data_IF_275932628336
#
_entry.id   IF_275932628336
#
_cell.length_a   1.000
_cell.length_b   1.000
_cell.length_c   1.000
_cell.angle_alpha   90.00
_cell.angle_beta   90.00
_cell.angle_gamma   90.00
#
_symmetry.space_group_name_H-M   'P 1'
#
loop_
_entity.id
_entity.type
_entity.pdbx_description
1 polymer ?
#
# COMPACT_ATOMS: atom_id res chain seq x y z
N UNK A 1 50.37 15.79 -27.25
CA UNK A 1 50.96 15.51 -26.18
C UNK A 1 50.87 15.51 -25.29
N UNK A 2 49.71 15.41 -24.24
CA UNK A 2 49.05 15.47 -22.85
C UNK A 2 50.24 15.49 -22.05
N UNK A 3 50.72 16.16 -21.24
CA UNK A 3 51.48 16.12 -20.23
C UNK A 3 51.26 15.19 -19.35
N UNK A 4 52.06 14.37 -18.66
CA UNK A 4 51.77 12.93 -18.11
C UNK A 4 51.59 13.56 -16.37
N UNK A 5 51.80 14.55 -16.02
CA UNK A 5 50.98 15.00 -14.85
C UNK A 5 49.32 14.93 -14.72
N UNK A 6 49.14 15.20 -15.78
CA UNK A 6 47.54 15.48 -15.81
C UNK A 6 47.11 14.08 -15.96
N UNK A 7 47.81 13.12 -16.48
CA UNK A 7 46.93 11.70 -16.74
C UNK A 7 46.80 11.63 -15.49
N UNK A 8 48.54 11.42 -14.27
CA UNK A 8 48.21 10.79 -12.90
C UNK A 8 47.44 11.60 -12.32
N UNK A 9 47.12 13.39 -12.04
CA UNK A 9 45.99 13.88 -12.13
C UNK A 9 44.43 13.18 -12.02
N UNK A 10 44.28 12.98 -13.09
CA UNK A 10 43.39 12.19 -13.37
C UNK A 10 42.57 11.15 -13.40
N UNK A 11 43.23 10.39 -12.65
CA UNK A 11 43.70 8.95 -12.58
C UNK A 11 42.96 8.88 -10.91
N UNK A 12 43.85 9.66 -9.80
CA UNK A 12 43.52 10.08 -8.80
C UNK A 12 42.44 10.38 -8.55
N UNK A 13 42.07 11.76 -9.52
CA UNK A 13 40.59 12.07 -9.35
C UNK A 13 39.59 11.25 -9.54
N UNK A 14 39.68 10.32 -10.41
CA UNK A 14 39.19 9.24 -11.00
C UNK A 14 38.72 8.46 -9.63
N UNK A 15 39.94 8.02 -9.03
CA UNK A 15 39.80 7.02 -7.69
C UNK A 15 39.36 7.53 -6.45
N UNK A 16 39.63 8.90 -6.05
CA UNK A 16 38.82 10.11 -5.52
C UNK A 16 37.45 9.56 -5.71
N UNK A 17 36.55 10.18 -6.71
CA UNK A 17 35.58 10.13 -6.93
C UNK A 17 34.36 8.54 -6.30
N UNK A 18 34.84 7.51 -7.08
CA UNK A 18 34.95 6.08 -6.99
C UNK A 18 35.06 5.97 -5.69
N UNK A 19 35.89 6.13 -4.44
CA UNK A 19 35.67 5.90 -3.40
C UNK A 19 34.52 7.07 -2.28
N UNK A 20 33.82 7.77 -2.95
CA UNK A 20 33.08 8.44 -2.26
C UNK A 20 31.88 7.54 -1.99
N UNK A 21 31.26 7.43 -0.70
CA UNK A 21 30.07 6.66 -0.43
C UNK A 21 29.09 7.30 -1.07
N UNK A 22 28.21 6.96 -1.83
CA UNK A 22 27.24 7.18 -2.41
C UNK A 22 25.81 6.78 -1.32
N UNK A 23 25.41 7.38 -0.41
CA UNK A 23 23.65 7.08 0.22
C UNK A 23 23.08 7.19 -0.95
N UNK A 24 22.69 6.07 -1.30
CA UNK A 24 21.44 5.62 -1.98
C UNK A 24 20.29 5.62 -0.89
N UNK A 25 19.73 6.65 -0.69
CA UNK A 25 18.91 6.98 0.14
C UNK A 25 16.80 6.32 -0.31
N UNK A 26 17.05 4.83 0.15
CA UNK A 26 16.35 4.62 -0.50
C UNK A 26 14.67 5.27 -0.04
N UNK A 27 13.75 5.62 -1.19
CA UNK A 27 12.53 6.44 -0.65
C UNK A 27 12.06 6.02 0.48
N UNK A 28 10.99 5.95 1.40
CA UNK A 28 10.69 5.54 2.34
C UNK A 28 9.10 5.38 1.73
N UNK A 29 8.64 4.01 1.64
CA UNK A 29 7.59 3.63 1.02
C UNK A 29 6.41 4.69 0.93
N UNK A 30 5.55 4.78 -0.28
CA UNK A 30 4.73 5.73 0.23
C UNK A 30 3.33 5.44 1.04
N UNK A 31 3.22 6.03 1.66
CA UNK A 31 2.35 5.67 3.06
C UNK A 31 0.80 5.00 2.50
N UNK A 32 0.27 4.46 2.41
CA UNK A 32 -1.07 3.87 2.05
C UNK A 32 -1.91 4.54 2.11
N UNK A 33 -2.82 4.92 1.19
CA UNK A 33 -4.44 5.53 1.72
C UNK A 33 -5.05 4.04 2.63
N UNK A 34 -5.53 4.92 3.20
CA UNK A 34 -6.88 4.26 4.63
C UNK A 34 -8.58 5.05 4.08
N UNK A 35 -8.96 4.43 3.48
CA UNK A 35 -10.71 4.83 3.48
C UNK A 35 -11.23 3.96 4.71
N UNK A 36 -12.55 4.95 5.71
CA UNK A 36 -13.21 3.44 6.38
C UNK A 36 -14.14 4.02 6.07
N UNK A 37 -15.18 3.05 5.55
CA UNK A 37 -16.42 3.18 4.94
C UNK A 37 -17.29 2.75 6.03
N UNK A 38 -18.14 3.58 7.18
CA UNK A 38 -19.32 3.76 8.39
C UNK A 38 -20.32 4.14 7.53
N UNK A 39 -21.45 2.68 7.89
CA UNK A 39 -22.99 2.87 7.72
C UNK A 39 -23.60 2.49 8.67
N UNK A 40 -24.81 3.40 8.76
CA UNK A 40 -25.51 3.08 10.09
C UNK A 40 -26.65 2.70 9.80
N UNK A 41 -27.05 1.44 11.08
CA UNK A 41 -27.80 0.55 11.16
C UNK A 41 -27.67 -0.54 10.09
N UNK A 42 -26.81 -0.75 9.45
CA UNK A 42 -26.46 -1.70 8.51
C UNK A 42 -26.64 -3.06 9.32
N UNK A 43 -27.46 -3.98 9.02
CA UNK A 43 -27.68 -4.99 9.60
C UNK A 43 -26.30 -5.71 8.84
N UNK A 44 -25.87 -6.98 9.61
CA UNK A 44 -24.80 -7.91 9.13
C UNK A 44 -25.48 -8.82 7.87
N UNK A 45 -26.64 -9.16 8.12
CA UNK A 45 -27.51 -10.08 7.07
C UNK A 45 -27.88 -9.05 5.93
N UNK A 46 -27.72 -7.71 5.60
CA UNK A 46 -28.06 -7.33 4.45
C UNK A 46 -26.84 -6.86 3.65
N UNK A 47 -26.27 -8.14 3.27
CA UNK A 47 -25.51 -8.23 2.10
C UNK A 47 -25.53 -9.45 0.91
N UNK A 48 -25.48 -8.76 -0.25
CA UNK A 48 -25.77 -9.93 -1.23
C UNK A 48 -24.94 -10.84 -0.97
N UNK A 49 -23.97 -11.03 -0.66
CA UNK A 49 -23.05 -12.17 -0.53
C UNK A 49 -23.25 -13.33 0.90
N UNK A 50 -24.46 -12.49 1.69
CA UNK A 50 -24.49 -13.09 2.84
C UNK A 50 -25.40 -14.25 2.60
N UNK A 51 -25.70 -15.61 3.12
CA UNK A 51 -26.35 -16.61 2.90
C UNK A 51 -27.88 -16.03 3.55
N UNK A 52 -27.81 -15.83 4.63
CA UNK A 52 -29.19 -15.01 4.99
C UNK A 52 -30.13 -13.86 4.32
N UNK A 53 -29.34 -13.11 3.21
CA UNK A 53 -29.73 -11.98 2.62
C UNK A 53 -31.03 -12.22 1.86
N UNK A 54 -32.19 -10.41 1.72
CA UNK A 54 -32.96 -11.16 0.88
C UNK A 54 -32.72 -11.21 -0.11
N UNK A 55 -33.51 -12.30 -0.65
CA UNK A 55 -33.49 -12.49 -2.26
C UNK A 55 -32.81 -11.17 -3.45
N UNK A 56 -33.80 -10.10 -2.95
CA UNK A 56 -34.07 -9.08 -4.07
C UNK A 56 -32.63 -8.05 -3.52
N UNK A 57 -32.20 -8.59 -2.58
CA UNK A 57 -30.96 -7.24 -2.21
C UNK A 57 -29.85 -7.56 -3.01
N UNK A 58 -29.25 -6.55 -3.76
CA UNK A 58 -28.07 -6.70 -4.78
C UNK A 58 -27.09 -5.70 -3.92
N UNK A 59 -25.86 -5.80 -3.61
CA UNK A 59 -24.85 -5.19 -2.98
C UNK A 59 -24.01 -5.58 -3.70
N UNK A 60 -23.36 -4.87 -5.13
CA UNK A 60 -22.37 -5.30 -6.11
C UNK A 60 -21.04 -5.01 -5.61
N UNK A 61 -20.95 -4.06 -5.03
CA UNK A 61 -19.56 -3.03 -4.38
C UNK A 61 -19.15 -3.78 -3.48
N UNK A 62 -20.39 -4.61 -2.45
CA UNK A 62 -19.56 -4.99 -1.02
C UNK A 62 -19.64 -6.43 -1.77
N UNK A 63 -20.35 -6.86 -2.17
CA UNK A 63 -19.85 -8.25 -2.93
C UNK A 63 -18.57 -8.62 -3.11
N UNK A 64 -18.22 -7.57 -4.53
CA UNK A 64 -16.83 -7.46 -4.72
C UNK A 64 -15.78 -7.11 -3.58
N UNK A 65 -15.75 -6.55 -3.14
CA UNK A 65 -14.85 -6.42 -1.39
C UNK A 65 -14.90 -7.52 -0.79
N UNK A 66 -15.83 -7.90 -0.42
CA UNK A 66 -15.89 -9.35 0.32
C UNK A 66 -15.16 -10.75 -0.66
N UNK A 67 -15.39 -10.96 -2.21
CA UNK A 67 -15.07 -11.85 -2.84
C UNK A 67 -12.96 -11.67 -2.39
N UNK A 68 -12.85 -10.33 -3.39
CA UNK A 68 -11.30 -9.66 -3.27
C UNK A 68 -10.71 -9.46 -2.40
N UNK A 69 -11.29 -9.41 -1.18
CA UNK A 69 -10.83 -8.92 0.38
C UNK A 69 -10.78 -9.86 1.39
N UNK A 70 -11.36 -9.61 2.39
CA UNK A 70 -11.42 -10.54 4.24
C UNK A 70 -12.69 -9.94 4.03
N UNK A 71 -13.49 -11.02 4.30
CA UNK A 71 -15.25 -11.14 5.37
C UNK A 71 -14.85 -11.11 6.42
N UNK A 72 -15.38 -10.47 7.05
CA UNK A 72 -15.61 -11.04 8.75
C UNK A 72 -16.32 -11.53 9.18
N UNK A 73 -16.72 -13.07 9.10
CA UNK A 73 -18.39 -13.00 9.68
C UNK A 73 -18.88 -13.38 11.13
N UNK A 74 -17.54 -12.65 11.96
CA UNK A 74 -17.77 -12.50 13.23
C UNK A 74 -17.23 -11.50 13.95
N UNK A 75 -17.67 -10.15 13.46
CA UNK A 75 -17.09 -9.32 13.91
C UNK A 75 -18.31 -8.04 15.03
N UNK A 76 -18.15 -7.92 15.72
CA UNK A 76 -19.11 -7.44 16.78
C UNK A 76 -18.60 -6.07 16.98
N UNK A 77 -19.74 -5.01 17.65
CA UNK A 77 -19.45 -3.72 18.03
C UNK A 77 -19.51 -3.62 19.42
N UNK A 78 -19.16 -3.05 20.12
CA UNK A 78 -19.01 -2.76 21.89
C UNK A 78 -20.43 -2.83 22.67
N UNK A 79 -21.26 -1.94 21.76
CA UNK A 79 -22.22 -1.41 22.20
C UNK A 79 -23.59 -1.52 21.39
N UNK A 80 -24.70 -1.58 21.51
CA UNK A 80 -25.72 -1.70 20.77
C UNK A 80 -26.80 -0.65 20.88
N UNK A 81 -25.89 1.00 20.38
CA UNK A 81 -26.70 2.28 20.62
C UNK A 81 -27.37 1.92 19.03
#
# INVERSE_FOLDING_TARGET
MMPRYKVVLRLVLLVILGLLPVNVRAGAPAARNVILVLSDDHRYDFMGFHPNAPQWLETPAMDYMAEHGAYFSHAFVTTAL
#
